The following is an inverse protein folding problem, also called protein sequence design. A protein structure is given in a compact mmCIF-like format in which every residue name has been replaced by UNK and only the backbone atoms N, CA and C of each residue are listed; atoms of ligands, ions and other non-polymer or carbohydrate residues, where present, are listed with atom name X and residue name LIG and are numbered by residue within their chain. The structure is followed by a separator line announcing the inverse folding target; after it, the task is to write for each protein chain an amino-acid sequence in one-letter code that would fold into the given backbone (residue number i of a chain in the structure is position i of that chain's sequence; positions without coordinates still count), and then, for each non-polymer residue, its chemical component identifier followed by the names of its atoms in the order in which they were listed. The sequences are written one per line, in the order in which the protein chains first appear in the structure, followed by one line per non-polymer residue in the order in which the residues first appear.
data_IF_037216616599
#
_entry.id   IF_037216616599
#
_cell.length_a   1.000
_cell.length_b   1.000
_cell.length_c   1.000
_cell.angle_alpha   90.00
_cell.angle_beta   90.00
_cell.angle_gamma   90.00
#
_symmetry.space_group_name_H-M   'P 1'
#
loop_
_entity.id
_entity.type
_entity.pdbx_description
1 polymer ?
#
# COMPACT_ATOMS: atom_id res chain seq x y z
N UNK A 1 -88.84 -35.10 -50.15
CA UNK A 1 -88.80 -35.72 -49.04
C UNK A 1 -87.05 -35.84 -48.91
N UNK A 2 -86.44 -35.20 -48.40
CA UNK A 2 -85.47 -35.45 -47.99
C UNK A 2 -84.70 -34.03 -47.71
N UNK A 3 -85.24 -33.61 -45.96
CA UNK A 3 -84.55 -32.61 -45.42
C UNK A 3 -83.21 -32.24 -44.70
N UNK A 4 -83.08 -31.01 -45.16
CA UNK A 4 -81.74 -30.24 -44.41
C UNK A 4 -80.92 -30.55 -43.11
N UNK A 5 -79.87 -30.64 -43.03
CA UNK A 5 -79.04 -30.13 -41.76
C UNK A 5 -78.42 -29.49 -42.01
N UNK A 6 -77.98 -27.28 -42.66
CA UNK A 6 -77.49 -27.10 -41.73
C UNK A 6 -75.95 -26.48 -42.14
N UNK A 7 -75.83 -25.25 -42.82
CA UNK A 7 -74.58 -24.87 -42.78
C UNK A 7 -73.86 -24.30 -41.66
N UNK A 8 -72.72 -24.56 -41.75
CA UNK A 8 -71.55 -23.74 -40.66
C UNK A 8 -70.44 -23.28 -41.40
N UNK A 9 -70.41 -21.91 -41.03
CA UNK A 9 -70.28 -20.61 -41.42
C UNK A 9 -68.51 -20.64 -41.32
N UNK A 10 -67.88 -19.95 -41.88
CA UNK A 10 -66.54 -19.77 -41.88
C UNK A 10 -65.26 -19.49 -40.72
N UNK A 11 -64.37 -20.10 -40.67
CA UNK A 11 -63.17 -19.88 -39.96
C UNK A 11 -62.49 -20.40 -40.22
N UNK A 12 -61.04 -18.99 -41.08
CA UNK A 12 -59.89 -18.93 -41.37
C UNK A 12 -59.40 -19.13 -40.08
N UNK A 13 -58.57 -20.37 -39.97
CA UNK A 13 -57.52 -20.36 -39.03
C UNK A 13 -56.18 -20.27 -39.65
N UNK A 14 -55.50 -18.62 -39.64
CA UNK A 14 -54.32 -18.68 -39.94
C UNK A 14 -53.56 -19.12 -38.69
N UNK A 15 -52.67 -20.28 -39.28
CA UNK A 15 -51.93 -20.78 -38.77
C UNK A 15 -50.67 -19.90 -38.64
N UNK A 16 -50.62 -19.07 -37.17
CA UNK A 16 -49.14 -17.96 -36.82
C UNK A 16 -48.10 -19.09 -36.47
N UNK A 17 -46.72 -18.92 -37.27
CA UNK A 17 -45.61 -19.98 -37.15
C UNK A 17 -44.93 -18.74 -36.00
N UNK A 18 -44.19 -18.75 -34.81
CA UNK A 18 -44.02 -18.40 -33.82
C UNK A 18 -42.48 -18.95 -34.16
N UNK A 19 -41.85 -17.82 -35.31
CA UNK A 19 -40.25 -18.33 -35.70
C UNK A 19 -39.10 -17.84 -34.25
N UNK A 20 -39.02 -18.69 -33.19
CA UNK A 20 -37.70 -18.13 -32.32
C UNK A 20 -36.34 -17.70 -32.73
N UNK A 21 -36.12 -17.09 -32.50
CA UNK A 21 -34.94 -16.60 -32.84
C UNK A 21 -33.98 -16.22 -31.58
N UNK A 22 -33.62 -17.31 -31.65
CA UNK A 22 -32.49 -17.91 -30.58
C UNK A 22 -31.94 -16.35 -30.73
N UNK A 23 -31.83 -15.23 -30.13
CA UNK A 23 -31.13 -14.27 -29.14
C UNK A 23 -29.86 -14.79 -29.02
N UNK A 24 -28.73 -14.69 -29.47
CA UNK A 24 -27.08 -14.41 -29.45
C UNK A 24 -26.83 -13.84 -28.59
N UNK A 25 -26.43 -14.24 -27.25
CA UNK A 25 -25.39 -13.39 -26.27
C UNK A 25 -24.37 -12.67 -26.53
N UNK A 26 -25.13 -10.74 -26.38
CA UNK A 26 -23.67 -10.29 -26.58
C UNK A 26 -22.53 -10.89 -25.81
N UNK A 27 -21.65 -11.17 -25.79
CA UNK A 27 -20.16 -11.41 -25.12
C UNK A 27 -19.71 -9.92 -25.22
N UNK A 28 -19.68 -9.59 -23.64
CA UNK A 28 -19.13 -8.44 -23.54
C UNK A 28 -17.95 -8.75 -23.54
N UNK A 29 -17.32 -7.75 -24.59
CA UNK A 29 -16.04 -7.96 -24.74
C UNK A 29 -15.33 -6.88 -23.67
N UNK A 30 -14.96 -8.14 -22.91
CA UNK A 30 -13.92 -7.68 -21.89
C UNK A 30 -12.56 -6.44 -22.14
N UNK A 31 -12.84 -5.19 -21.55
CA UNK A 31 -11.46 -4.46 -22.16
C UNK A 31 -10.15 -4.97 -22.06
N UNK A 32 -9.50 -5.03 -23.30
CA UNK A 32 -8.28 -5.81 -22.79
C UNK A 32 -7.54 -4.74 -22.62
N UNK A 33 -7.14 -3.85 -22.56
CA UNK A 33 -6.42 -2.39 -22.27
C UNK A 33 -7.08 -1.72 -21.25
N UNK A 34 -6.53 -1.55 -20.02
CA UNK A 34 -6.93 -1.03 -19.13
C UNK A 34 -5.90 0.06 -18.67
N UNK A 35 -6.71 1.56 -18.43
CA UNK A 35 -5.93 2.81 -18.32
C UNK A 35 -4.59 2.37 -17.00
N UNK A 36 -3.40 3.11 -17.31
CA UNK A 36 -2.33 2.86 -16.15
C UNK A 36 -2.59 3.85 -15.66
N UNK A 37 -2.59 4.08 -13.68
CA UNK A 37 -2.54 5.06 -13.27
C UNK A 37 -1.67 6.08 -13.63
N UNK A 38 -1.86 6.94 -13.56
CA UNK A 38 -0.74 8.16 -13.74
C UNK A 38 -0.07 8.24 -12.55
N UNK A 39 1.18 8.75 -12.62
CA UNK A 39 1.94 8.93 -11.53
C UNK A 39 1.81 10.55 -11.06
N UNK A 40 1.10 10.13 -10.08
CA UNK A 40 1.03 11.57 -9.09
C UNK A 40 2.19 12.08 -8.23
N UNK A 41 3.15 13.00 -8.43
CA UNK A 41 3.97 13.66 -7.67
C UNK A 41 4.15 14.13 -6.30
N UNK A 42 2.61 14.64 -6.16
CA UNK A 42 2.23 15.15 -5.23
C UNK A 42 1.85 13.94 -4.25
N UNK A 43 1.27 12.92 -4.44
CA UNK A 43 1.16 12.01 -4.09
C UNK A 43 2.31 11.44 -2.87
N UNK A 44 3.36 11.47 -3.69
CA UNK A 44 4.82 10.86 -3.05
C UNK A 44 5.34 11.78 -2.29
N UNK A 45 5.30 12.97 -2.71
CA UNK A 45 5.78 14.31 -1.75
C UNK A 45 4.91 14.40 0.18
N UNK A 46 3.73 14.22 -0.16
CA UNK A 46 3.34 13.57 1.13
C UNK A 46 3.71 12.53 2.05
N UNK A 47 4.45 11.79 1.40
CA UNK A 47 4.79 10.77 2.21
C UNK A 47 5.76 11.09 3.36
N UNK A 48 6.22 12.31 3.62
CA UNK A 48 6.56 12.28 5.11
C UNK A 48 5.85 13.00 5.96
N UNK A 49 5.04 13.36 5.83
CA UNK A 49 3.30 13.75 6.43
C UNK A 49 2.26 12.90 6.46
N UNK A 50 3.29 11.87 6.27
CA UNK A 50 1.98 10.41 6.11
C UNK A 50 1.73 9.79 7.47
N UNK A 51 0.44 9.53 8.04
CA UNK A 51 0.32 8.79 9.53
C UNK A 51 0.45 9.93 10.48
N UNK A 52 0.96 11.28 10.47
CA UNK A 52 1.12 12.11 11.58
C UNK A 52 -0.63 13.19 11.71
N UNK A 53 -1.04 12.66 13.09
CA UNK A 53 -2.05 13.31 13.39
C UNK A 53 -2.00 14.83 13.89
N UNK A 54 -1.65 15.65 12.71
CA UNK A 54 -1.67 17.28 13.29
C UNK A 54 -2.52 18.09 13.80
N UNK A 55 -3.91 17.39 13.55
CA UNK A 55 -5.00 17.99 14.12
C UNK A 55 -5.13 17.87 15.88
N UNK A 56 -4.37 16.97 16.31
CA UNK A 56 -4.50 16.72 17.75
C UNK A 56 -3.98 17.76 18.80
N UNK A 57 -4.86 17.86 19.89
CA UNK A 57 -4.57 18.91 20.95
C UNK A 57 -3.45 18.99 21.33
N UNK A 58 -3.05 17.69 21.72
CA UNK A 58 -1.35 17.42 22.50
C UNK A 58 -0.22 17.95 21.20
N UNK A 59 -0.57 17.40 20.66
CA UNK A 59 0.62 17.56 19.88
C UNK A 59 0.83 19.42 19.27
N UNK A 60 -0.19 19.98 19.09
CA UNK A 60 -0.17 21.62 18.98
C UNK A 60 0.51 22.05 20.21
N UNK A 61 0.09 21.36 21.35
CA UNK A 61 0.86 21.94 22.82
C UNK A 61 2.14 21.36 23.02
N UNK A 62 2.57 20.16 22.30
CA UNK A 62 3.85 19.60 22.66
C UNK A 62 4.78 20.60 21.69
N UNK A 63 4.28 20.85 20.38
CA UNK A 63 4.71 21.36 19.40
C UNK A 63 5.38 23.31 19.87
N UNK A 64 4.40 23.55 19.96
CA UNK A 64 4.04 25.22 20.64
C UNK A 64 5.83 24.87 21.94
N UNK A 65 5.51 23.90 22.84
CA UNK A 65 6.24 24.16 23.79
C UNK A 65 7.93 23.51 23.42
N UNK A 66 8.33 22.48 22.21
CA UNK A 66 9.61 22.71 21.91
C UNK A 66 9.72 23.96 21.18
N UNK A 67 8.74 24.87 20.44
CA UNK A 67 9.85 25.95 20.18
C UNK A 67 9.66 27.39 20.97
N UNK A 68 8.86 26.97 21.97
CA UNK A 68 9.09 28.08 23.09
C UNK A 68 10.50 27.59 23.86
N UNK A 69 11.31 26.53 23.85
CA UNK A 69 12.65 26.06 24.74
C UNK A 69 13.46 25.83 23.70
N UNK A 70 13.28 26.46 22.38
CA UNK A 70 14.19 26.20 21.31
C UNK A 70 14.66 24.59 20.85
N UNK A 71 14.15 23.56 21.41
CA UNK A 71 14.34 22.24 21.42
C UNK A 71 13.76 21.84 19.61
N UNK A 72 15.08 21.44 19.06
CA UNK A 72 14.36 20.96 17.84
C UNK A 72 14.31 19.36 17.80
N UNK A 73 12.60 19.18 17.49
CA UNK A 73 11.89 17.97 17.70
C UNK A 73 11.28 17.66 16.48
N UNK A 74 11.74 16.90 15.65
CA UNK A 74 11.03 16.58 14.06
C UNK A 74 9.46 16.35 14.61
N UNK A 75 8.40 16.11 13.59
CA UNK A 75 7.03 16.05 14.00
C UNK A 75 6.78 14.55 13.86
N UNK A 76 7.55 13.70 13.56
CA UNK A 76 7.52 12.45 13.57
C UNK A 76 7.44 11.52 14.73
N UNK A 77 8.83 12.56 15.69
CA UNK A 77 8.86 12.66 17.31
C UNK A 77 8.24 12.92 17.99
N UNK A 78 7.64 13.70 17.57
CA UNK A 78 6.13 14.57 18.37
C UNK A 78 4.63 13.63 18.43
N UNK A 79 5.09 13.21 16.70
CA UNK A 79 3.53 12.26 17.09
C UNK A 79 3.80 11.24 17.98
N UNK A 80 5.31 10.05 17.66
CA UNK A 80 5.37 9.09 18.66
C UNK A 80 5.16 9.50 20.06
N UNK A 81 5.72 10.59 20.37
CA UNK A 81 5.53 11.04 21.90
C UNK A 81 3.73 10.85 22.20
N UNK A 82 3.30 11.54 21.14
CA UNK A 82 1.70 11.52 21.41
C UNK A 82 1.08 10.37 21.66
N UNK A 83 1.28 9.13 21.01
CA UNK A 83 1.03 7.94 20.66
C UNK A 83 1.46 7.23 22.15
N UNK A 84 2.61 7.48 22.60
CA UNK A 84 2.79 7.33 23.87
C UNK A 84 2.56 7.77 25.08
N UNK A 85 1.44 8.64 24.92
CA UNK A 85 0.70 8.94 25.77
C UNK A 85 -0.58 8.89 25.97
N UNK A 86 -1.09 8.77 24.64
CA UNK A 86 -2.66 8.27 24.61
C UNK A 86 -3.11 7.02 24.84
N UNK A 87 -1.37 6.10 24.26
CA UNK A 87 -1.23 4.41 24.93
C UNK A 87 -1.59 4.26 26.78
N UNK A 88 -0.77 5.39 27.43
CA UNK A 88 -0.70 5.21 28.98
C UNK A 88 -2.17 5.83 29.42
N UNK A 89 -3.05 6.13 28.81
CA UNK A 89 -4.63 6.91 28.94
C UNK A 89 -4.70 8.12 29.30
N UNK A 90 -3.70 8.83 29.47
CA UNK A 90 -3.24 10.37 30.04
C UNK A 90 -3.71 11.05 29.21
N UNK A 91 -5.04 11.74 28.37
CA UNK A 91 -5.76 12.86 27.61
C UNK A 91 -5.65 13.99 27.90
N UNK A 92 -5.25 14.89 29.47
CA UNK A 92 -4.54 15.89 29.93
C UNK A 92 -3.40 15.58 30.34
N UNK A 93 -1.88 16.44 30.01
CA UNK A 93 -1.32 16.59 30.90
C UNK A 93 -1.07 17.92 31.30
N UNK A 94 -0.18 18.17 32.41
CA UNK A 94 -0.28 19.40 33.53
C UNK A 94 1.17 20.10 32.66
N UNK A 95 1.68 21.40 32.26
CA UNK A 95 2.52 21.73 31.92
C UNK A 95 3.98 21.83 31.99
N UNK A 96 4.36 21.59 33.41
CA UNK A 96 5.13 21.55 34.33
C UNK A 96 5.75 19.55 33.55
N UNK A 97 4.81 18.87 33.35
CA UNK A 97 5.13 17.43 33.10
C UNK A 97 5.40 17.33 31.28
N UNK A 98 4.47 18.33 30.50
CA UNK A 98 4.90 18.65 28.77
C UNK A 98 6.42 19.10 28.88
N UNK A 99 6.72 19.70 29.76
CA UNK A 99 8.03 20.22 29.90
C UNK A 99 9.09 19.18 30.04
N UNK A 100 8.68 18.56 31.03
CA UNK A 100 9.79 17.66 31.44
C UNK A 100 9.89 16.77 30.45
N UNK A 101 8.76 16.04 29.60
CA UNK A 101 8.86 15.12 28.11
C UNK A 101 9.39 15.81 27.52
N UNK A 102 9.19 16.73 27.08
CA UNK A 102 10.30 17.58 25.78
C UNK A 102 11.28 17.23 26.21
N UNK A 103 11.95 17.60 27.33
CA UNK A 103 13.23 18.00 27.55
C UNK A 103 13.63 16.91 27.69
N UNK A 104 13.27 15.57 28.66
CA UNK A 104 13.75 14.92 28.49
C UNK A 104 13.68 13.64 27.07
N UNK A 105 13.16 13.96 26.07
CA UNK A 105 12.98 13.57 24.80
C UNK A 105 14.43 14.18 24.07
N UNK A 106 14.62 15.66 23.82
CA UNK A 106 15.66 16.30 23.69
C UNK A 106 16.95 15.80 24.49
N UNK A 107 17.09 15.28 24.99
CA UNK A 107 18.35 14.79 25.84
C UNK A 107 18.31 13.01 25.41
N UNK A 108 17.53 12.25 25.51
CA UNK A 108 17.63 10.98 24.72
C UNK A 108 18.24 11.04 22.82
N UNK A 109 17.56 12.30 22.31
CA UNK A 109 17.85 12.39 20.96
C UNK A 109 19.60 13.30 20.92
N UNK A 110 19.94 13.80 22.07
CA UNK A 110 21.25 14.38 21.88
C UNK A 110 22.19 13.45 22.38
N UNK A 111 22.05 12.32 23.18
CA UNK A 111 22.32 10.94 23.31
C UNK A 111 22.47 10.20 22.33
N UNK A 112 21.78 9.67 21.60
CA UNK A 112 21.52 8.31 20.65
C UNK A 112 22.38 9.13 19.54
N UNK A 113 22.97 10.63 19.37
CA UNK A 113 24.04 10.72 18.26
C UNK A 113 25.21 9.77 18.09
N UNK A 114 25.76 9.77 17.29
CA UNK A 114 26.78 8.80 16.53
C UNK A 114 28.06 9.76 16.88
N UNK A 115 29.15 9.18 18.04
CA UNK A 115 30.16 9.79 18.02
C UNK A 115 31.08 10.55 16.74
N UNK A 116 31.17 11.51 16.91
CA UNK A 116 32.12 11.92 15.70
C UNK A 116 33.73 11.56 15.36
N UNK A 117 33.98 11.21 14.13
CA UNK A 117 34.95 10.27 13.83
C UNK A 117 34.76 9.05 14.07
N UNK A 118 34.05 8.49 14.32
CA UNK A 118 33.46 6.90 14.10
C UNK A 118 33.93 6.33 13.22
N UNK A 119 34.59 5.11 12.85
CA UNK A 119 34.94 4.17 11.76
C UNK A 119 33.35 3.68 10.95
N UNK A 120 32.60 4.72 10.50
CA UNK A 120 30.89 3.66 9.99
C UNK A 120 31.42 3.38 8.73
N UNK A 121 31.75 3.62 8.35
CA UNK A 121 31.99 2.95 6.68
C UNK A 121 32.42 1.15 7.15
N UNK A 122 33.19 0.83 8.15
CA UNK A 122 33.89 -0.51 8.24
C UNK A 122 32.94 -0.93 9.05
N UNK A 123 32.04 -0.27 9.76
CA UNK A 123 30.99 -0.90 10.59
C UNK A 123 29.58 -1.13 9.79
N UNK A 124 29.06 -0.36 9.27
CA UNK A 124 28.32 -0.47 7.82
C UNK A 124 29.02 -1.86 7.22
N UNK A 125 30.37 -1.72 7.05
CA UNK A 125 30.77 -2.83 5.80
C UNK A 125 30.53 -4.71 6.37
N UNK A 126 30.72 -4.15 7.70
CA UNK A 126 30.83 -5.81 7.94
C UNK A 126 29.23 -5.67 8.67
N UNK A 127 28.42 -5.34 9.30
CA UNK A 127 26.99 -4.84 9.68
C UNK A 127 26.38 -5.62 8.17
N UNK A 128 26.78 -5.77 7.07
CA UNK A 128 25.99 -6.14 5.94
C UNK A 128 26.47 -7.41 5.42
N UNK A 129 28.19 -7.13 5.08
CA UNK A 129 28.94 -8.69 5.01
C UNK A 129 28.74 -9.63 5.65
N UNK A 130 28.58 -9.92 6.91
CA UNK A 130 28.88 -11.21 8.18
C UNK A 130 27.17 -11.68 8.03
N UNK A 131 26.07 -11.17 7.37
CA UNK A 131 24.96 -12.03 7.36
C UNK A 131 25.04 -12.78 5.81
N UNK A 132 25.66 -11.38 5.10
CA UNK A 132 25.80 -12.67 3.91
C UNK A 132 26.58 -13.82 3.91
N UNK A 133 26.88 -14.16 4.70
CA UNK A 133 27.43 -15.67 4.83
C UNK A 133 26.67 -16.38 5.31
N UNK A 134 25.56 -15.90 5.99
CA UNK A 134 24.52 -16.83 6.63
C UNK A 134 23.10 -17.10 5.83
N UNK A 135 23.14 -16.44 4.53
CA UNK A 135 21.86 -15.90 3.74
C UNK A 135 21.91 -17.28 2.99
N UNK A 136 22.92 -17.92 2.95
CA UNK A 136 23.38 -19.03 2.54
C UNK A 136 21.94 -20.25 1.61
N UNK A 137 20.70 -20.65 2.41
CA UNK A 137 20.06 -21.86 2.31
C UNK A 137 18.59 -21.43 2.21
N UNK A 138 18.05 -20.24 2.42
CA UNK A 138 16.45 -19.94 2.42
C UNK A 138 15.34 -19.79 1.51
N UNK A 139 15.71 -19.73 -0.04
CA UNK A 139 14.71 -19.24 -0.90
C UNK A 139 13.56 -20.64 -1.61
N UNK A 140 14.12 -22.06 -1.27
CA UNK A 140 13.16 -22.50 -2.58
C UNK A 140 11.52 -23.43 -1.38
N UNK A 141 11.19 -22.94 -0.46
CA UNK A 141 10.17 -23.78 -0.14
C UNK A 141 9.08 -22.60 1.04
N UNK A 142 9.44 -21.11 0.32
CA UNK A 142 8.25 -20.19 0.35
C UNK A 142 7.06 -20.40 0.09
N UNK A 143 6.45 -21.34 0.94
CA UNK A 143 4.80 -21.92 0.68
C UNK A 143 3.81 -20.61 0.68
N UNK A 144 2.88 -20.42 -0.81
CA UNK A 144 2.02 -19.83 -0.63
C UNK A 144 1.76 -18.47 -1.11
N UNK A 145 2.96 -17.87 -1.95
CA UNK A 145 2.76 -16.94 -2.95
C UNK A 145 3.41 -16.66 -4.25
N UNK A 146 1.83 -16.65 -5.26
CA UNK A 146 2.65 -17.14 -6.47
C UNK A 146 3.25 -15.62 -7.11
N UNK A 147 4.29 -15.72 -6.64
CA UNK A 147 5.21 -14.29 -7.24
C UNK A 147 6.49 -14.49 -7.64
N UNK A 148 6.58 -15.77 -8.72
CA UNK A 148 7.89 -15.84 -9.85
C UNK A 148 9.15 -16.49 -8.19
N UNK A 149 10.03 -17.54 -8.53
CA UNK A 149 11.02 -17.60 -7.91
C UNK A 149 12.71 -15.87 -8.23
N UNK A 150 12.21 -15.15 -7.50
CA UNK A 150 13.07 -13.65 -7.69
C UNK A 150 14.19 -14.59 -7.03
N UNK A 151 15.14 -14.13 -7.36
CA UNK A 151 16.60 -14.18 -6.61
C UNK A 151 16.41 -13.70 -5.23
N UNK A 152 15.88 -14.11 -4.47
CA UNK A 152 15.76 -13.26 -3.31
C UNK A 152 16.35 -13.44 -1.98
N UNK A 153 17.97 -13.12 -2.17
CA UNK A 153 18.56 -13.33 -1.28
C UNK A 153 19.61 -12.46 -1.89
N UNK A 154 21.62 -13.21 -1.18
CA UNK A 154 22.53 -12.61 -1.45
C UNK A 154 22.81 -11.82 -3.27
N UNK A 155 22.52 -12.96 -4.42
CA UNK A 155 22.86 -12.63 -5.49
C UNK A 155 21.99 -11.21 -6.07
N UNK A 156 20.68 -11.07 -5.55
CA UNK A 156 20.12 -9.59 -5.90
C UNK A 156 20.67 -8.45 -4.59
N UNK A 157 21.36 -8.63 -3.77
CA UNK A 157 22.53 -7.83 -3.30
C UNK A 157 23.57 -7.54 -3.86
N UNK A 158 23.83 -8.26 -4.33
CA UNK A 158 25.56 -8.63 -4.89
C UNK A 158 24.80 -7.34 -6.70
N UNK A 159 23.73 -7.61 -7.33
CA UNK A 159 23.03 -7.37 -8.82
C UNK A 159 23.31 -5.42 -8.44
N UNK A 160 22.72 -5.36 -7.05
CA UNK A 160 22.58 -3.96 -6.82
C UNK A 160 23.90 -3.08 -6.43
N UNK A 161 24.70 -3.60 -5.45
CA UNK A 161 26.05 -2.92 -4.73
C UNK A 161 26.70 -2.79 -6.15
N UNK A 162 27.01 -3.82 -7.26
CA UNK A 162 27.83 -4.18 -8.60
C UNK A 162 27.27 -2.80 -9.67
N UNK A 163 25.96 -2.40 -9.29
CA UNK A 163 25.53 -1.59 -10.18
C UNK A 163 25.21 -2.31 -11.72
N UNK A 164 24.86 -3.48 -11.66
CA UNK A 164 24.59 -4.41 -12.82
C UNK A 164 23.80 -3.68 -13.84
N UNK A 165 24.30 -3.25 -15.06
CA UNK A 165 23.00 -2.56 -16.21
C UNK A 165 21.86 -3.79 -16.69
N UNK A 166 21.95 -4.85 -16.11
CA UNK A 166 20.72 -6.01 -16.72
C UNK A 166 20.73 -6.42 -15.40
N UNK A 167 19.80 -6.75 -14.56
CA UNK A 167 19.40 -7.62 -13.81
C UNK A 167 18.94 -8.78 -14.23
N UNK A 168 19.42 -10.05 -13.32
CA UNK A 168 19.18 -11.71 -14.09
C UNK A 168 17.80 -11.67 -13.98
N UNK A 169 16.61 -11.11 -13.16
CA UNK A 169 15.19 -11.45 -12.92
C UNK A 169 14.16 -10.04 -12.77
N UNK A 170 14.29 -9.14 -13.85
CA UNK A 170 13.58 -8.03 -13.67
C UNK A 170 12.12 -7.99 -13.68
N UNK A 171 11.54 -7.37 -12.67
CA UNK A 171 10.40 -7.24 -12.17
C UNK A 171 9.45 -5.83 -12.36
N UNK A 172 8.47 -5.74 -12.65
CA UNK A 172 7.91 -4.34 -12.52
C UNK A 172 6.37 -4.56 -12.00
N UNK A 173 5.86 -3.89 -11.07
CA UNK A 173 4.64 -3.61 -10.20
C UNK A 173 3.99 -2.69 -11.61
N UNK A 174 2.91 -2.94 -11.91
CA UNK A 174 2.26 -2.23 -12.96
C UNK A 174 0.71 -1.84 -12.19
N UNK A 175 0.35 -0.58 -11.44
CA UNK A 175 -1.09 -0.31 -11.10
C UNK A 175 -1.71 0.37 -12.45
N UNK A 176 -2.98 -0.15 -12.09
CA UNK A 176 -3.96 0.38 -12.70
C UNK A 176 -5.16 0.92 -11.98
N UNK A 177 -5.98 1.63 -12.93
CA UNK A 177 -7.03 2.75 -12.33
C UNK A 177 -8.26 2.15 -12.00
N UNK A 178 -8.53 0.84 -12.09
CA UNK A 178 -9.96 -0.09 -12.11
C UNK A 178 -9.09 -1.15 -10.98
N UNK A 179 -10.48 -0.33 -10.04
CA UNK A 179 -10.53 -1.59 -8.94
C UNK A 179 -11.17 -2.90 -8.81
N UNK A 180 -10.88 -4.35 -8.46
CA UNK A 180 -11.36 -5.30 -8.21
C UNK A 180 -12.67 -5.28 -7.70
N UNK A 181 -13.69 -6.50 -7.66
CA UNK A 181 -14.87 -6.35 -7.35
C UNK A 181 -14.55 -6.26 -5.71
N UNK A 182 -13.74 -6.41 -5.12
CA UNK A 182 -13.62 -5.90 -3.54
C UNK A 182 -13.43 -4.84 -2.99
N UNK A 183 -13.48 -3.52 -4.23
CA UNK A 183 -12.56 -2.29 -4.24
C UNK A 183 -11.52 -2.29 -3.93
N UNK A 184 -10.36 -3.24 -4.31
CA UNK A 184 -8.80 -3.40 -3.97
C UNK A 184 -7.97 -2.67 -5.40
N UNK A 185 -7.11 -1.91 -5.19
CA UNK A 185 -6.55 -1.64 -6.83
C UNK A 185 -6.04 -2.93 -7.44
N UNK A 186 -6.59 -2.77 -8.80
CA UNK A 186 -5.57 -4.00 -9.53
C UNK A 186 -4.51 -3.79 -9.76
N UNK A 187 -3.56 -4.43 -9.46
CA UNK A 187 -2.23 -4.91 -9.51
C UNK A 187 -1.58 -6.22 -10.20
N UNK A 188 -0.59 -5.91 -11.13
CA UNK A 188 -0.32 -6.74 -11.64
C UNK A 188 1.19 -6.98 -11.68
#
# INVERSE_FOLDING_TARGET
MASSTKSARAAAAKTEKTVVRRRTLSRRRKKTLLPIQNYDVESSKKLLLRDLDNEDPLFLQLQEKSNKLNLFLTPQIINTLVDGIKTRGDKKLSDKKLESIVKSAHTHLLKARVDPHEAVGITTAQSLGEPGTQMTMRTFHYAGVATVNVTQGLPRIIEIVDARKVPNTPTMNIYLEEFNSKGKPLRT
#
